data_IF_145974802741
#
_entry.id   IF_145974802741
#
_cell.length_a   1.000
_cell.length_b   1.000
_cell.length_c   1.000
_cell.angle_alpha   90.00
_cell.angle_beta   90.00
_cell.angle_gamma   90.00
#
_symmetry.space_group_name_H-M   'P 1'
#
loop_
_entity.id
_entity.type
_entity.pdbx_description
1 polymer ?
#
# COMPACT_ATOMS: atom_id res chain seq x y z
N UNK A 1 -71.51 -39.06 -24.25
CA UNK A 1 -71.33 -37.96 -23.87
C UNK A 1 -70.54 -37.30 -25.65
N UNK A 2 -70.79 -36.58 -26.38
CA UNK A 2 -70.66 -36.23 -27.56
C UNK A 2 -68.92 -36.16 -27.82
N UNK A 3 -68.79 -36.37 -29.75
CA UNK A 3 -67.67 -36.38 -29.94
C UNK A 3 -67.60 -35.40 -30.82
N UNK A 4 -66.70 -35.13 -32.08
CA UNK A 4 -65.53 -34.00 -32.35
C UNK A 4 -65.74 -33.06 -33.38
N UNK A 5 -64.73 -32.06 -33.38
CA UNK A 5 -64.32 -31.89 -35.02
C UNK A 5 -63.37 -30.61 -34.53
N UNK A 6 -61.69 -30.72 -35.06
CA UNK A 6 -61.09 -30.78 -36.17
C UNK A 6 -60.99 -29.72 -37.49
N UNK A 7 -59.54 -29.60 -37.81
CA UNK A 7 -59.14 -28.60 -39.19
C UNK A 7 -58.67 -27.15 -39.35
N UNK A 8 -57.16 -26.92 -39.43
CA UNK A 8 -56.65 -27.47 -40.71
C UNK A 8 -56.62 -25.72 -41.58
N UNK A 9 -55.87 -24.75 -41.52
CA UNK A 9 -54.83 -24.21 -42.65
C UNK A 9 -55.09 -23.91 -43.70
N UNK A 10 -54.48 -22.99 -44.74
CA UNK A 10 -53.53 -22.11 -44.72
C UNK A 10 -54.07 -20.50 -45.21
N UNK A 11 -52.61 -19.49 -45.25
CA UNK A 11 -52.53 -18.49 -46.51
C UNK A 11 -53.18 -18.45 -47.72
N UNK A 12 -52.54 -17.17 -48.13
CA UNK A 12 -52.09 -16.93 -49.57
C UNK A 12 -51.73 -15.28 -49.53
N UNK A 13 -50.57 -15.09 -50.01
CA UNK A 13 -49.64 -14.57 -51.07
C UNK A 13 -50.16 -13.60 -52.04
N UNK A 14 -49.83 -12.63 -52.15
CA UNK A 14 -49.90 -12.04 -53.14
C UNK A 14 -48.64 -11.00 -53.86
N UNK A 15 -48.02 -12.01 -55.01
CA UNK A 15 -46.85 -11.12 -55.57
C UNK A 15 -46.93 -10.08 -56.92
N UNK A 16 -46.32 -9.13 -56.87
CA UNK A 16 -46.43 -8.17 -58.26
C UNK A 16 -44.59 -8.40 -58.62
N UNK A 17 -44.21 -8.64 -60.15
CA UNK A 17 -43.15 -8.33 -60.35
C UNK A 17 -42.69 -7.36 -61.18
N UNK A 18 -42.33 -6.52 -62.07
CA UNK A 18 -40.59 -6.20 -62.19
C UNK A 18 -40.80 -5.13 -62.76
N UNK A 19 -39.68 -4.47 -63.21
CA UNK A 19 -38.72 -4.20 -64.52
C UNK A 19 -37.68 -3.27 -64.39
N UNK A 20 -36.17 -3.88 -64.43
CA UNK A 20 -35.61 -3.54 -65.74
C UNK A 20 -34.23 -2.02 -65.51
N UNK A 21 -33.14 -2.38 -65.05
CA UNK A 21 -32.13 -1.38 -65.62
C UNK A 21 -30.90 -2.10 -65.09
N UNK A 22 -30.06 -2.32 -66.10
CA UNK A 22 -28.48 -2.76 -66.31
C UNK A 22 -27.57 -1.67 -66.23
N UNK A 23 -27.05 -0.96 -66.22
CA UNK A 23 -25.11 -2.11 -66.59
C UNK A 23 -24.21 -1.24 -65.78
N UNK A 24 -22.74 -1.69 -65.99
CA UNK A 24 -22.19 -2.48 -65.11
C UNK A 24 -20.46 -1.56 -65.14
N UNK A 25 -19.65 -2.27 -64.62
CA UNK A 25 -18.36 -2.69 -64.12
C UNK A 25 -16.99 -0.92 -64.00
N UNK A 26 -16.26 -1.44 -62.59
CA UNK A 26 -15.34 -2.01 -63.12
C UNK A 26 -14.12 -2.99 -62.14
N UNK A 27 -13.74 -3.92 -62.25
CA UNK A 27 -12.96 -4.57 -61.54
C UNK A 27 -11.04 -3.62 -61.16
N UNK A 28 -10.72 -4.18 -59.88
CA UNK A 28 -9.45 -4.68 -60.02
C UNK A 28 -8.63 -5.14 -58.52
N UNK A 29 -8.51 -6.36 -58.55
CA UNK A 29 -7.29 -7.27 -58.01
C UNK A 29 -6.71 -6.75 -56.66
N UNK A 30 -7.07 -8.00 -55.71
CA UNK A 30 -5.94 -8.35 -54.58
C UNK A 30 -4.37 -8.47 -55.40
N UNK A 31 -3.66 -8.63 -54.40
CA UNK A 31 -2.59 -9.76 -53.90
C UNK A 31 -2.21 -9.35 -52.58
N UNK A 32 -2.06 -10.29 -51.61
CA UNK A 32 -1.43 -11.41 -51.09
C UNK A 32 -1.31 -10.26 -49.77
N UNK A 33 -0.96 -11.20 -48.71
CA UNK A 33 -0.82 -11.18 -47.04
C UNK A 33 0.43 -10.86 -46.78
N UNK A 34 0.83 -10.49 -45.60
CA UNK A 34 1.53 -10.08 -44.98
C UNK A 34 1.35 -10.04 -43.53
N UNK A 35 2.01 -11.43 -42.38
CA UNK A 35 1.33 -11.40 -41.23
C UNK A 35 2.29 -10.49 -40.27
N UNK A 36 1.71 -10.55 -39.19
CA UNK A 36 2.18 -10.19 -37.83
C UNK A 36 2.41 -8.40 -37.61
N UNK A 37 1.57 -7.81 -36.68
CA UNK A 37 2.14 -7.51 -35.39
C UNK A 37 0.77 -7.29 -34.69
N UNK A 38 0.96 -7.61 -33.04
CA UNK A 38 0.63 -7.64 -31.29
C UNK A 38 -0.33 -6.74 -31.69
N UNK A 39 -1.23 -7.11 -31.17
CA UNK A 39 -2.61 -6.52 -30.28
C UNK A 39 -1.77 -6.16 -29.06
N UNK A 40 -0.94 -4.56 -29.14
CA UNK A 40 -0.71 -3.98 -27.91
C UNK A 40 -1.52 -3.50 -27.22
N UNK A 41 -2.17 -4.17 -25.89
CA UNK A 41 -3.10 -3.72 -24.75
C UNK A 41 -2.70 -2.06 -24.81
N UNK A 42 -3.71 -1.24 -25.02
CA UNK A 42 -3.41 0.27 -25.04
C UNK A 42 -3.80 0.63 -23.81
N UNK A 43 -3.37 0.17 -22.35
CA UNK A 43 -3.54 0.95 -20.98
C UNK A 43 -3.81 2.01 -21.15
N UNK A 44 -4.59 2.85 -20.97
CA UNK A 44 -4.49 4.23 -20.75
C UNK A 44 -4.80 5.17 -19.08
N UNK A 45 -3.84 6.34 -18.97
CA UNK A 45 -2.62 6.84 -17.97
C UNK A 45 -4.63 7.53 -16.57
N UNK A 46 -4.43 7.91 -15.43
CA UNK A 46 -4.98 8.19 -14.30
C UNK A 46 -4.71 10.08 -13.67
N UNK A 47 -5.98 10.26 -12.78
CA UNK A 47 -6.18 11.84 -12.88
C UNK A 47 -6.04 12.34 -11.28
N UNK A 48 -5.82 13.49 -11.43
CA UNK A 48 -6.31 14.14 -9.79
C UNK A 48 -8.42 14.90 -9.98
N UNK A 49 -8.90 14.72 -8.73
CA UNK A 49 -10.06 15.05 -8.59
C UNK A 49 -10.44 15.70 -7.81
N UNK A 50 -10.29 16.98 -8.03
CA UNK A 50 -10.90 18.30 -7.14
C UNK A 50 -9.43 18.84 -6.79
N UNK A 51 -9.10 18.93 -5.34
CA UNK A 51 -7.95 19.41 -4.70
C UNK A 51 -7.01 17.93 -4.32
N UNK A 52 -5.98 18.20 -5.44
CA UNK A 52 -4.81 17.55 -4.71
C UNK A 52 -4.43 16.96 -3.37
N UNK A 53 -4.59 15.68 -3.17
CA UNK A 53 -4.82 15.28 -1.48
C UNK A 53 -3.45 14.27 -1.49
N UNK A 54 -2.48 14.06 -2.48
CA UNK A 54 -1.50 13.42 -2.12
C UNK A 54 -0.64 14.02 -1.22
N UNK A 55 0.17 12.75 -0.62
CA UNK A 55 0.87 13.16 0.42
C UNK A 55 2.41 12.51 0.78
N UNK A 56 3.55 12.83 0.75
CA UNK A 56 3.89 12.07 1.52
C UNK A 56 4.19 11.65 2.58
N UNK A 57 4.76 10.39 3.28
CA UNK A 57 4.29 9.51 4.48
C UNK A 57 4.53 10.31 5.47
N UNK A 58 5.89 11.47 5.80
CA UNK A 58 6.25 12.49 6.61
C UNK A 58 5.12 13.28 6.93
N UNK A 59 4.02 13.80 6.42
CA UNK A 59 3.23 15.01 5.99
C UNK A 59 1.59 13.75 6.73
N UNK A 60 1.30 12.47 6.32
CA UNK A 60 0.19 11.61 6.68
C UNK A 60 0.53 11.57 8.25
N UNK A 61 -0.73 12.37 8.73
CA UNK A 61 -1.79 12.24 10.51
C UNK A 61 -1.78 11.84 10.91
N UNK A 62 -2.90 10.74 9.95
CA UNK A 62 -3.15 9.60 10.74
C UNK A 62 -2.48 8.21 10.54
N UNK A 63 -1.67 8.00 11.47
CA UNK A 63 -1.59 6.50 11.64
C UNK A 63 -1.80 5.67 11.47
N UNK A 64 -2.87 4.85 10.74
CA UNK A 64 -3.60 4.41 10.39
C UNK A 64 -3.15 3.87 8.51
N UNK A 65 -3.01 5.21 8.43
CA UNK A 65 -2.93 5.22 6.96
C UNK A 65 -1.13 5.07 6.82
N UNK A 66 -0.63 5.54 7.80
CA UNK A 66 1.03 5.32 7.60
C UNK A 66 1.07 3.83 7.91
N UNK A 67 0.60 2.96 8.81
CA UNK A 67 0.58 1.40 8.76
C UNK A 67 0.21 0.85 7.53
N UNK A 68 -0.77 0.99 7.22
CA UNK A 68 -1.26 0.57 5.66
C UNK A 68 0.35 0.88 4.53
N UNK A 69 0.60 2.01 4.30
CA UNK A 69 1.93 2.26 3.33
C UNK A 69 2.99 1.76 3.90
N UNK A 70 3.06 0.94 4.72
CA UNK A 70 4.44 0.06 5.08
C UNK A 70 4.15 -1.11 4.19
N UNK A 71 2.81 -1.99 4.04
CA UNK A 71 2.97 -2.94 3.21
C UNK A 71 2.50 -2.45 1.90
N UNK A 72 2.77 -1.80 1.29
CA UNK A 72 2.98 -1.14 -0.23
C UNK A 72 4.12 -1.57 -0.42
N UNK A 73 4.24 -1.23 -1.87
CA UNK A 73 5.44 -2.10 -2.29
C UNK A 73 5.79 -1.65 -3.88
N UNK A 74 7.03 -0.88 -4.51
CA UNK A 74 7.23 -0.38 -5.29
C UNK A 74 7.82 -1.64 -6.54
N UNK A 75 7.54 -1.65 -7.52
CA UNK A 75 7.74 -2.47 -9.08
C UNK A 75 8.63 -1.51 -9.28
N UNK A 76 9.98 -1.89 -9.10
CA UNK A 76 11.21 -1.37 -10.42
C UNK A 76 11.64 -2.29 -11.07
N UNK A 77 12.17 -1.90 -12.44
CA UNK A 77 13.32 -2.90 -13.17
C UNK A 77 14.30 -3.21 -12.35
N UNK A 78 14.55 -4.33 -12.68
CA UNK A 78 16.06 -4.81 -11.78
C UNK A 78 17.12 -4.32 -12.22
N UNK A 79 17.03 -3.46 -13.39
CA UNK A 79 18.39 -2.86 -14.31
C UNK A 79 18.47 -1.89 -13.59
N UNK A 80 17.66 -1.13 -12.75
CA UNK A 80 17.71 -0.13 -11.59
C UNK A 80 17.82 0.00 -10.49
N UNK A 81 18.27 -1.54 -9.79
CA UNK A 81 18.62 -1.93 -8.75
C UNK A 81 19.72 -2.12 -8.75
N UNK A 82 20.72 -1.31 -7.65
CA UNK A 82 22.37 -1.99 -7.61
C UNK A 82 22.34 -2.03 -6.35
N UNK A 83 23.02 -3.30 -6.02
CA UNK A 83 23.58 -3.56 -4.21
C UNK A 83 24.94 -3.30 -4.07
N UNK A 84 24.80 -2.77 -2.87
CA UNK A 84 26.04 -1.82 -2.38
C UNK A 84 26.85 -2.60 -1.35
N UNK A 85 27.85 -2.27 -1.21
CA UNK A 85 28.75 -3.27 -0.34
C UNK A 85 28.49 -2.80 1.61
N UNK A 86 27.16 -2.45 1.63
CA UNK A 86 26.98 -1.62 2.73
C UNK A 86 25.66 -2.23 3.41
N UNK A 87 25.30 -3.30 2.65
CA UNK A 87 23.63 -3.70 2.82
C UNK A 87 22.63 -2.97 2.45
N UNK A 88 22.99 -1.90 1.92
CA UNK A 88 22.11 -1.13 1.18
C UNK A 88 22.22 -1.79 -0.28
N UNK A 89 20.27 -1.03 -0.55
CA UNK A 89 20.61 -0.81 -2.75
C UNK A 89 20.39 0.29 -2.83
N UNK A 90 21.05 0.68 -4.21
CA UNK A 90 20.62 2.17 -4.69
C UNK A 90 20.08 2.20 -5.66
N UNK A 91 19.08 3.11 -5.91
CA UNK A 91 17.86 3.04 -7.03
C UNK A 91 18.10 3.92 -8.13
N UNK A 92 18.75 3.40 -9.62
CA UNK A 92 18.68 4.79 -10.48
C UNK A 92 17.24 5.35 -10.82
N UNK A 93 16.90 6.06 -10.79
CA UNK A 93 15.61 6.76 -10.93
C UNK A 93 16.31 8.52 -11.72
N UNK A 94 15.05 8.49 -12.74
CA UNK A 94 15.07 10.19 -13.01
C UNK A 94 14.52 11.26 -11.89
N UNK A 95 14.17 12.40 -12.55
CA UNK A 95 13.83 13.77 -11.84
C UNK A 95 12.37 13.53 -12.16
N UNK A 96 11.44 13.50 -11.58
CA UNK A 96 9.80 13.44 -12.39
C UNK A 96 9.58 14.53 -12.69
N UNK A 97 9.65 15.54 -12.04
CA UNK A 97 9.23 16.83 -13.14
C UNK A 97 9.97 17.27 -14.72
N UNK A 98 11.19 16.48 -14.69
CA UNK A 98 12.33 17.16 -15.82
C UNK A 98 11.32 15.56 -16.98
N UNK A 99 11.41 14.55 -16.43
CA UNK A 99 10.90 13.26 -16.78
C UNK A 99 9.97 13.10 -17.35
N UNK A 100 8.96 13.52 -16.71
CA UNK A 100 7.42 14.09 -17.91
C UNK A 100 7.10 15.28 -17.77
N UNK A 101 8.40 15.96 -18.14
CA UNK A 101 8.25 17.89 -19.11
C UNK A 101 7.33 18.43 -18.00
N UNK A 102 6.80 18.57 -16.65
CA UNK A 102 6.01 19.27 -16.00
C UNK A 102 5.92 20.36 -15.68
N UNK A 103 5.24 21.40 -15.16
CA UNK A 103 5.83 22.71 -15.03
C UNK A 103 5.94 22.55 -13.29
N UNK A 104 6.99 24.10 -12.87
CA UNK A 104 7.80 23.81 -12.18
C UNK A 104 7.25 23.69 -10.60
N UNK A 105 6.42 24.16 -10.63
CA UNK A 105 5.05 24.25 -9.68
C UNK A 105 4.36 22.91 -9.14
N UNK A 106 4.93 22.05 -9.81
CA UNK A 106 3.59 20.96 -9.96
C UNK A 106 4.22 20.43 -8.68
N UNK A 107 3.54 19.51 -8.12
CA UNK A 107 3.39 18.84 -6.52
C UNK A 107 4.82 17.65 -6.99
N UNK A 108 5.80 17.88 -6.06
CA UNK A 108 6.64 16.68 -5.70
C UNK A 108 7.74 16.29 -7.38
N UNK A 109 7.88 17.68 -7.92
CA UNK A 109 8.34 18.23 -9.23
C UNK A 109 10.41 17.68 -8.88
N UNK A 110 10.75 17.68 -7.97
CA UNK A 110 12.38 17.50 -7.61
C UNK A 110 12.15 16.06 -7.28
N UNK A 111 11.62 15.08 -7.09
CA UNK A 111 11.73 13.50 -6.21
C UNK A 111 11.96 12.91 -7.50
N UNK A 112 12.42 11.60 -7.06
CA UNK A 112 12.81 10.58 -7.77
C UNK A 112 11.21 9.84 -8.70
N UNK A 113 11.53 9.66 -10.17
CA UNK A 113 10.32 8.53 -10.38
C UNK A 113 11.02 6.73 -10.74
N UNK A 114 11.37 6.13 -9.66
CA UNK A 114 12.30 4.92 -9.86
C UNK A 114 11.23 3.80 -10.16
N UNK A 115 9.89 3.78 -9.27
CA UNK A 115 8.91 2.78 -9.33
C UNK A 115 7.96 2.86 -11.20
N UNK A 116 7.76 1.58 -12.17
CA UNK A 116 7.20 1.85 -12.65
C UNK A 116 5.52 1.34 -12.65
N UNK A 117 5.37 0.49 -11.54
CA UNK A 117 4.19 0.19 -11.23
C UNK A 117 3.71 -0.08 -9.21
N UNK A 118 3.06 -0.10 -9.08
CA UNK A 118 2.26 -0.59 -7.43
C UNK A 118 2.32 -1.92 -7.38
N UNK A 119 2.31 -2.02 -6.02
CA UNK A 119 1.54 -3.62 -5.00
C UNK A 119 1.47 -3.71 -4.33
N UNK A 120 0.85 -4.35 -3.32
CA UNK A 120 0.76 -4.77 -1.92
C UNK A 120 0.86 -6.02 -1.31
N UNK A 121 1.45 -6.39 0.02
CA UNK A 121 1.20 -7.57 0.78
C UNK A 121 0.54 -8.03 0.91
N UNK A 122 0.10 -9.86 0.68
CA UNK A 122 -1.24 -10.41 0.97
C UNK A 122 -1.02 -11.66 1.82
N UNK A 123 0.16 -11.88 1.75
CA UNK A 123 0.60 -13.04 2.84
C UNK A 123 2.17 -12.91 3.05
N UNK A 124 2.88 -13.98 3.59
CA UNK A 124 4.15 -13.23 4.22
C UNK A 124 5.17 -13.21 3.44
N UNK A 125 4.70 -14.28 2.17
CA UNK A 125 5.79 -13.70 1.09
C UNK A 125 5.05 -13.49 -0.65
N UNK A 126 3.53 -13.29 -0.54
CA UNK A 126 3.00 -12.65 -1.39
C UNK A 126 2.41 -11.58 -1.55
N UNK A 127 2.57 -10.84 -2.58
CA UNK A 127 2.60 -9.99 -3.16
C UNK A 127 0.65 -9.68 -4.31
N UNK A 128 0.26 -8.53 -4.37
CA UNK A 128 -0.49 -8.53 -5.49
C UNK A 128 -0.23 -7.30 -6.16
N UNK A 129 -0.44 -7.39 -7.87
CA UNK A 129 -0.54 -5.59 -8.52
C UNK A 129 -1.20 -6.33 -9.53
N UNK A 130 -1.01 -4.79 -10.51
CA UNK A 130 -2.16 -5.24 -11.86
C UNK A 130 -1.62 -6.22 -12.66
N UNK A 131 -2.16 -6.93 -13.47
CA UNK A 131 -1.79 -7.78 -14.17
C UNK A 131 -1.02 -7.37 -15.61
N UNK A 132 -1.37 -6.13 -15.56
CA UNK A 132 -0.18 -5.07 -16.89
C UNK A 132 0.41 -4.80 -16.48
N UNK A 133 1.04 -4.79 -14.87
CA UNK A 133 2.49 -4.96 -14.81
C UNK A 133 3.10 -5.18 -14.44
N UNK A 134 2.92 -7.33 -14.40
CA UNK A 134 3.38 -8.48 -14.36
C UNK A 134 2.55 -9.67 -15.07
N UNK A 135 2.89 -9.45 -16.69
CA UNK A 135 1.83 -10.73 -17.21
C UNK A 135 2.37 -11.68 -17.69
N UNK A 136 3.70 -12.12 -17.31
CA UNK A 136 4.42 -13.13 -17.43
C UNK A 136 5.45 -13.48 -16.30
N UNK A 137 5.74 -14.39 -16.19
CA UNK A 137 7.26 -15.14 -15.05
C UNK A 137 8.05 -14.50 -15.57
N UNK A 138 8.67 -14.16 -17.02
CA UNK A 138 9.27 -13.31 -17.55
C UNK A 138 9.50 -12.18 -17.06
N UNK A 139 8.96 -11.21 -16.95
CA UNK A 139 8.62 -9.98 -16.19
C UNK A 139 8.86 -9.67 -14.70
N UNK A 140 8.15 -10.71 -14.17
CA UNK A 140 8.41 -10.99 -12.48
C UNK A 140 9.82 -11.18 -12.68
N UNK A 141 10.67 -11.70 -12.98
CA UNK A 141 11.94 -11.75 -12.94
C UNK A 141 12.91 -10.78 -13.56
N UNK A 142 12.31 -10.05 -14.01
CA UNK A 142 13.26 -8.58 -14.61
C UNK A 142 12.73 -7.44 -12.92
N UNK A 143 11.50 -8.05 -11.96
CA UNK A 143 11.00 -6.72 -11.47
C UNK A 143 11.48 -7.09 -10.14
N UNK A 144 12.01 -6.12 -9.25
CA UNK A 144 12.53 -6.05 -7.71
C UNK A 144 11.09 -5.58 -7.50
N UNK A 145 10.64 -6.28 -6.30
CA UNK A 145 9.39 -5.35 -5.09
C UNK A 145 10.34 -4.62 -3.94
N UNK A 146 10.27 -3.70 -3.79
CA UNK A 146 10.84 -2.62 -3.17
C UNK A 146 10.12 -2.23 -2.27
N UNK A 147 10.21 -2.34 -0.83
CA UNK A 147 9.29 -2.08 -0.03
C UNK A 147 10.30 -0.80 0.51
N UNK A 148 9.77 0.30 1.02
CA UNK A 148 10.28 1.32 1.87
C UNK A 148 10.90 2.71 0.93
N UNK A 149 10.17 2.26 -0.41
CA UNK A 149 10.60 3.39 -1.26
C UNK A 149 9.52 4.59 -0.96
N UNK A 150 10.03 5.26 0.38
CA UNK A 150 9.16 6.31 0.34
C UNK A 150 9.48 7.60 0.97
N UNK A 151 9.28 8.66 1.01
CA UNK A 151 9.32 9.95 1.90
C UNK A 151 9.51 9.79 3.49
N UNK A 152 10.07 9.66 4.45
CA UNK A 152 9.66 9.68 5.22
C UNK A 152 10.04 10.97 6.07
N UNK A 153 11.01 11.74 5.52
CA UNK A 153 11.59 12.90 5.86
C UNK A 153 11.50 13.90 4.85
N UNK A 154 10.99 15.59 5.44
CA UNK A 154 11.10 16.58 4.34
C UNK A 154 12.78 16.30 3.48
N UNK A 155 12.41 16.85 2.13
CA UNK A 155 13.86 16.52 1.38
C UNK A 155 14.45 15.26 1.48
N UNK A 156 14.18 14.40 1.85
CA UNK A 156 14.71 12.68 1.95
C UNK A 156 14.35 11.80 1.38
N UNK A 157 14.60 11.75 0.20
CA UNK A 157 14.40 11.26 -1.52
C UNK A 157 14.70 9.62 -1.07
N UNK A 158 13.96 8.58 -1.19
CA UNK A 158 14.90 7.34 -1.48
C UNK A 158 15.88 6.63 -2.32
N UNK A 159 16.40 7.74 -2.39
CA UNK A 159 18.38 7.02 -3.99
C UNK A 159 18.76 5.83 -2.95
N UNK A 160 18.41 5.62 -1.66
CA UNK A 160 19.21 3.79 -1.15
C UNK A 160 18.30 3.52 -0.07
N UNK A 161 18.03 2.37 -0.56
CA UNK A 161 16.69 1.45 0.35
C UNK A 161 18.16 0.51 1.36
N UNK A 162 17.39 -0.16 2.28
CA UNK A 162 18.16 -1.36 2.77
C UNK A 162 17.90 -2.78 1.96
N UNK A 163 18.79 -3.45 1.56
CA UNK A 163 18.53 -4.25 0.77
C UNK A 163 17.97 -5.56 1.78
N UNK A 164 17.43 -5.68 2.58
CA UNK A 164 16.45 -6.38 3.36
C UNK A 164 15.15 -6.08 2.58
N UNK A 165 15.38 -4.71 2.44
CA UNK A 165 13.77 -4.62 1.98
C UNK A 165 13.71 -4.52 0.53
N UNK A 166 14.40 -5.04 -0.13
CA UNK A 166 14.28 -5.50 -1.75
C UNK A 166 14.61 -6.89 -2.12
N UNK A 167 13.07 -7.33 -2.47
CA UNK A 167 12.67 -8.72 -2.87
C UNK A 167 12.94 -8.95 -4.42
N UNK A 168 13.10 -10.26 -5.05
CA UNK A 168 13.07 -10.63 -6.22
C UNK A 168 11.49 -11.27 -6.37
N UNK A 169 11.07 -11.88 -7.57
CA UNK A 169 10.65 -12.60 -7.75
C UNK A 169 10.69 -13.95 -8.04
N UNK A 170 9.97 -14.97 -7.24
CA UNK A 170 10.01 -16.05 -7.42
C UNK A 170 8.99 -16.68 -8.07
N UNK A 171 7.92 -16.35 -8.14
CA UNK A 171 7.19 -17.09 -9.37
C UNK A 171 5.85 -16.12 -9.21
N UNK A 172 5.45 -15.97 -10.63
CA UNK A 172 4.05 -15.55 -11.03
C UNK A 172 3.25 -16.36 -10.49
N UNK A 173 2.34 -16.51 -9.79
CA UNK A 173 1.34 -17.13 -9.26
C UNK A 173 0.22 -17.35 -10.73
N UNK A 174 -0.45 -15.97 -10.66
CA UNK A 174 -1.83 -16.05 -11.68
C UNK A 174 -1.22 -14.24 -11.96
N UNK A 175 -1.53 -14.08 -13.14
CA UNK A 175 -2.13 -12.46 -13.77
C UNK A 175 -2.95 -13.08 -14.57
N UNK A 176 -3.85 -12.06 -14.48
CA UNK A 176 -5.58 -11.48 -15.75
C UNK A 176 -5.01 -10.63 -16.38
N UNK A 177 -5.60 -10.55 -17.32
CA UNK A 177 -5.68 -8.46 -17.48
C UNK A 177 -6.97 -8.76 -19.12
N UNK A 178 -8.24 -8.50 -18.86
CA UNK A 178 -9.27 -8.19 -19.61
C UNK A 178 -9.24 -6.85 -19.92
N UNK A 179 -9.39 -6.94 -20.97
CA UNK A 179 -9.83 -5.40 -21.59
C UNK A 179 -10.83 -4.29 -20.87
N UNK A 180 -12.04 -5.31 -20.72
CA UNK A 180 -13.07 -4.83 -19.83
C UNK A 180 -13.45 -5.86 -18.77
N UNK A 181 -12.61 -6.21 -18.09
CA UNK A 181 -12.46 -7.53 -16.60
C UNK A 181 -11.64 -7.07 -15.95
N UNK A 182 -11.51 -8.22 -15.12
CA UNK A 182 -10.58 -8.01 -13.91
C UNK A 182 -8.73 -7.70 -14.77
N UNK A 183 -8.24 -7.30 -13.89
CA UNK A 183 -6.32 -6.88 -14.08
C UNK A 183 -5.52 -7.06 -12.90
N UNK A 184 -4.94 -8.37 -12.74
CA UNK A 184 -4.31 -8.63 -11.45
C UNK A 184 -3.65 -9.48 -11.43
N UNK A 185 -2.24 -9.41 -10.65
CA UNK A 185 -1.46 -10.57 -10.79
C UNK A 185 -0.81 -10.81 -9.15
N UNK A 186 -1.09 -12.29 -9.18
CA UNK A 186 -1.04 -12.81 -7.83
C UNK A 186 1.01 -13.28 -7.67
N UNK A 187 1.55 -12.63 -7.34
CA UNK A 187 3.37 -12.97 -6.84
C UNK A 187 3.70 -13.41 -5.56
N UNK A 188 4.33 -14.77 -5.74
CA UNK A 188 5.37 -15.00 -4.84
C UNK A 188 6.88 -14.52 -4.54
N UNK A 189 7.20 -13.92 -3.66
CA UNK A 189 8.48 -13.15 -3.09
C UNK A 189 9.54 -14.79 -3.23
N UNK A 190 11.02 -14.00 -3.07
CA UNK A 190 11.88 -14.72 -3.08
C UNK A 190 12.18 -15.36 -1.26
N UNK A 191 11.87 -14.82 -0.18
CA UNK A 191 11.61 -14.61 0.89
C UNK A 191 10.56 -14.16 1.55
N UNK A 192 9.76 -14.45 2.80
CA UNK A 192 9.04 -13.91 3.50
C UNK A 192 9.49 -12.42 3.67
N UNK A 193 8.06 -11.39 3.97
CA UNK A 193 8.58 -9.98 4.47
C UNK A 193 7.89 -10.12 5.94
N UNK A 194 9.14 -9.78 6.80
CA UNK A 194 9.00 -10.34 8.28
C UNK A 194 8.79 -9.45 9.10
N UNK A 195 9.05 -8.19 8.63
CA UNK A 195 9.39 -6.65 9.51
C UNK A 195 8.08 -6.17 9.46
N UNK A 196 6.94 -6.50 8.56
CA UNK A 196 5.34 -5.72 8.27
C UNK A 196 4.92 -6.84 8.39
N UNK A 197 2.65 -6.99 8.69
CA UNK A 197 1.69 -6.97 8.44
C UNK A 197 1.63 -7.38 6.55
N UNK A 198 1.03 -8.28 6.55
CA UNK A 198 0.11 -8.28 5.55
C UNK A 198 -1.15 -7.87 5.46
N UNK A 199 -1.42 -7.36 4.12
CA UNK A 199 -2.74 -6.20 4.62
C UNK A 199 -4.54 -7.48 4.13
N UNK A 200 -4.67 -7.00 5.23
CA UNK A 200 -6.41 -7.43 5.72
C UNK A 200 -7.46 -6.82 4.07
N UNK A 201 -7.81 -8.21 3.54
CA UNK A 201 -8.35 -7.75 2.48
C UNK A 201 -9.79 -8.40 2.63
N UNK A 202 -10.86 -7.34 1.76
CA UNK A 202 -12.31 -7.69 2.12
C UNK A 202 -12.40 -9.66 1.41
N UNK A 203 -12.87 -10.06 2.42
CA UNK A 203 -13.31 -11.48 1.83
C UNK A 203 -14.72 -11.69 1.24
N UNK A 204 -16.01 -11.06 1.24
CA UNK A 204 -16.96 -11.23 0.70
C UNK A 204 -17.63 -10.46 1.01
N UNK A 205 -18.88 -10.34 0.24
CA UNK A 205 -19.64 -8.64 0.07
C UNK A 205 -19.37 -7.66 -1.29
N UNK A 206 -19.88 -6.68 -1.31
CA UNK A 206 -19.26 -5.67 -2.17
C UNK A 206 -19.75 -4.29 -1.46
N UNK A 207 -18.48 -3.35 -1.39
CA UNK A 207 -18.37 -2.37 -1.22
C UNK A 207 -19.72 -1.38 -1.59
N UNK A 208 -20.12 -0.65 -1.02
CA UNK A 208 -21.13 -0.08 -1.13
C UNK A 208 -20.60 1.49 -1.93
N UNK A 209 -21.53 2.41 -2.99
CA UNK A 209 -21.28 3.37 -3.35
C UNK A 209 -21.18 4.10 -2.15
N UNK A 210 -20.70 5.58 -2.66
CA UNK A 210 -20.04 6.55 -1.76
C UNK A 210 -19.19 5.93 -0.46
N UNK A 211 -18.58 4.67 0.03
CA UNK A 211 -17.69 4.20 0.63
C UNK A 211 -16.40 5.40 0.62
N UNK A 212 -15.86 5.85 1.76
CA UNK A 212 -15.02 6.35 1.67
C UNK A 212 -13.98 5.35 1.54
N UNK A 213 -12.72 5.89 0.48
CA UNK A 213 -11.57 5.43 0.53
C UNK A 213 -10.55 6.13 0.24
N UNK A 214 -9.05 5.05 0.12
CA UNK A 214 -7.70 5.75 0.43
C UNK A 214 -6.89 4.90 -0.42
N UNK A 215 -6.15 5.80 -1.16
CA UNK A 215 -5.18 4.86 -2.73
C UNK A 215 -3.72 5.14 -1.79
N UNK A 216 -2.87 4.14 -1.89
CA UNK A 216 -1.47 3.67 -1.52
C UNK A 216 -0.85 3.41 -2.53
N UNK A 217 0.38 3.93 -2.95
CA UNK A 217 1.51 3.66 -4.05
C UNK A 217 2.41 4.54 -4.60
N UNK A 218 2.56 3.98 -5.99
CA UNK A 218 3.94 4.99 -6.86
C UNK A 218 3.35 5.95 -8.09
N UNK A 219 2.50 7.08 -8.02
CA UNK A 219 1.74 7.66 -8.72
C UNK A 219 3.20 8.24 -9.77
N UNK A 220 3.25 8.41 -11.14
CA UNK A 220 4.25 8.50 -11.86
C UNK A 220 5.63 8.19 -11.14
N UNK A 221 5.61 6.97 -11.03
CA UNK A 221 6.87 6.33 -10.51
C UNK A 221 7.80 6.64 -9.41
N UNK A 222 6.88 7.79 -8.68
CA UNK A 222 7.23 8.41 -7.33
C UNK A 222 7.65 7.60 -6.09
N UNK A 223 8.51 7.89 -4.81
CA UNK A 223 8.29 7.13 -3.78
C UNK A 223 6.86 7.34 -3.55
N UNK A 224 6.36 6.38 -2.38
CA UNK A 224 5.11 6.14 -1.77
C UNK A 224 4.24 7.45 -1.66
N UNK A 225 3.32 7.44 -2.14
CA UNK A 225 2.08 8.68 -1.96
C UNK A 225 0.84 8.04 -1.16
N UNK A 226 0.43 8.29 -0.17
CA UNK A 226 -1.05 8.23 0.52
C UNK A 226 -2.22 9.37 -0.07
N UNK A 227 -3.03 8.94 -0.78
CA UNK A 227 -4.12 9.95 -1.17
C UNK A 227 -5.52 9.62 -0.64
N UNK A 228 -6.13 10.48 0.38
CA UNK A 228 -7.15 9.79 1.56
C UNK A 228 -8.61 11.27 0.38
N UNK A 229 -9.86 10.71 1.65
CA UNK A 229 -10.42 11.63 0.90
C UNK A 229 -11.53 11.14 -0.29
N UNK A 230 -11.30 9.96 -1.10
CA UNK A 230 -12.03 9.42 -1.93
C UNK A 230 -12.87 9.01 -1.73
N UNK A 231 -13.83 8.56 -2.79
CA UNK A 231 -15.01 7.70 -2.58
C UNK A 231 -15.57 6.57 -3.82
N UNK A 232 -16.09 5.55 -3.51
CA UNK A 232 -16.94 4.65 -4.47
C UNK A 232 -18.09 5.66 -5.67
N UNK A 233 -17.28 5.54 -6.51
CA UNK A 233 -18.64 6.02 -7.80
C UNK A 233 -19.60 4.99 -8.23
N UNK A 234 -19.55 4.07 -8.71
CA UNK A 234 -20.20 3.29 -9.25
C UNK A 234 -19.69 2.13 -9.17
N UNK A 235 -20.68 0.55 -8.55
CA UNK A 235 -19.47 -0.51 -8.60
C UNK A 235 -20.26 -1.29 -9.75
N UNK A 236 -19.69 -2.10 -10.11
CA UNK A 236 -19.94 -3.07 -11.39
C UNK A 236 -19.17 -4.48 -11.25
N UNK A 237 -19.52 -5.17 -11.88
CA UNK A 237 -18.41 -6.34 -11.61
C UNK A 237 -17.92 -6.94 -12.88
N UNK A 238 -15.98 -7.16 -12.89
CA UNK A 238 -15.59 -7.07 -11.60
C UNK A 238 -14.72 -6.29 -11.07
N UNK A 239 -15.10 -4.95 -11.40
CA UNK A 239 -14.58 -3.73 -10.44
C UNK A 239 -15.39 -2.97 -10.38
N UNK A 240 -15.05 -1.83 -9.76
CA UNK A 240 -15.67 -0.25 -9.10
C UNK A 240 -15.13 0.48 -9.67
N UNK A 241 -15.43 1.98 -9.95
CA UNK A 241 -14.90 2.86 -10.13
C UNK A 241 -14.78 4.43 -8.82
N UNK A 242 -13.93 4.76 -8.84
CA UNK A 242 -13.97 5.74 -7.68
C UNK A 242 -12.93 6.99 -8.79
N UNK A 243 -12.93 8.09 -7.47
CA UNK A 243 -12.40 9.51 -7.51
C UNK A 243 -10.90 9.00 -7.00
N UNK A 244 -10.21 8.68 -7.31
CA UNK A 244 -8.58 8.37 -6.81
C UNK A 244 -7.87 9.47 -7.13
N UNK A 245 -6.72 10.17 -6.80
CA UNK A 245 -6.15 11.02 -6.91
C UNK A 245 -5.04 10.34 -7.55
N UNK A 246 -4.58 9.59 -8.43
CA UNK A 246 -3.81 8.81 -9.14
C UNK A 246 -3.21 9.08 -10.31
N UNK A 247 -2.26 8.82 -10.73
CA UNK A 247 -1.00 8.59 -11.94
C UNK A 247 -0.62 7.83 -12.28
N UNK A 248 -0.51 7.55 -13.95
CA UNK A 248 -0.17 6.12 -14.20
C UNK A 248 1.20 6.13 -13.40
N UNK A 249 1.45 4.76 -13.13
CA UNK A 249 2.27 3.87 -12.13
C UNK A 249 1.42 3.78 -10.63
N UNK A 250 0.52 3.86 -10.42
CA UNK A 250 -0.20 3.22 -9.61
C UNK A 250 -0.79 2.36 -10.03
N UNK A 251 -0.98 1.56 -10.73
CA UNK A 251 -1.10 0.01 -11.24
C UNK A 251 -0.61 -0.68 -10.47
N UNK A 252 -1.61 -1.35 -9.67
CA UNK A 252 -1.36 -2.25 -8.45
C UNK A 252 -1.39 -1.74 -7.22
N UNK A 253 -1.60 -0.54 -7.11
CA UNK A 253 -2.19 0.03 -5.86
C UNK A 253 -3.31 -0.48 -4.82
N UNK A 254 -3.35 -0.70 -3.12
CA UNK A 254 -3.81 -0.77 -2.82
C UNK A 254 -4.79 -0.16 -2.42
N UNK A 255 -6.56 0.01 -2.68
CA UNK A 255 -7.74 0.42 -2.45
C UNK A 255 -8.01 0.45 -1.07
N UNK A 256 -8.29 0.73 -0.24
CA UNK A 256 -8.60 0.88 0.78
C UNK A 256 -9.69 0.99 1.16
N UNK A 257 -10.58 0.65 2.31
CA UNK A 257 -12.11 1.72 2.88
C UNK A 257 -11.42 2.17 3.83
N UNK A 258 -11.11 3.42 3.65
CA UNK A 258 -10.36 4.49 4.84
C UNK A 258 -10.95 3.98 5.95
N UNK A 259 -12.53 3.53 6.72
CA UNK A 259 -12.98 3.32 8.19
C UNK A 259 -11.90 2.28 8.47
N UNK A 260 -11.75 0.99 7.71
CA UNK A 260 -11.95 -0.59 8.41
C UNK A 260 -10.24 -0.76 8.07
N UNK A 261 -9.46 0.07 7.23
CA UNK A 261 -8.19 -0.38 6.74
C UNK A 261 -8.60 -1.72 5.41
N UNK A 262 -9.13 -2.34 5.28
CA UNK A 262 -9.49 -3.26 4.52
C UNK A 262 -9.18 -2.83 3.14
N UNK A 263 -8.17 -4.07 1.99
CA UNK A 263 -8.44 -3.14 0.64
C UNK A 263 -9.82 -4.28 0.10
N UNK A 264 -10.04 -3.12 -0.71
CA UNK A 264 -11.53 -3.30 -1.17
C UNK A 264 -10.96 -3.27 -2.63
N UNK A 265 -9.60 -2.89 -3.44
CA UNK A 265 -9.38 -3.78 -4.81
C UNK A 265 -7.84 -3.43 -4.62
N UNK A 266 -7.28 -3.74 -6.45
CA UNK A 266 -6.76 -2.97 -7.34
C UNK A 266 -6.90 -2.08 -8.27
N UNK A 267 -5.92 -0.74 -8.06
CA UNK A 267 -6.15 0.05 -9.11
C UNK A 267 -5.37 -0.30 -10.58
N UNK A 268 -6.12 -0.09 -11.40
CA UNK A 268 -5.67 -0.60 -12.70
C UNK A 268 -5.90 -0.16 -13.76
N UNK A 269 -6.77 1.39 -13.74
CA UNK A 269 -7.25 2.10 -14.96
C UNK A 269 -7.91 3.41 -14.70
N UNK A 270 -7.73 4.72 -15.38
CA UNK A 270 -8.52 5.96 -15.12
C UNK A 270 -8.22 6.67 -16.29
N UNK A 271 -7.93 8.48 -15.78
CA UNK A 271 -8.19 9.20 -16.96
C UNK A 271 -7.02 9.68 -16.74
N UNK A 272 -6.72 10.82 -18.23
CA UNK A 272 -5.57 11.15 -18.90
C UNK A 272 -4.75 11.80 -17.39
N UNK A 273 -3.79 11.63 -17.07
CA UNK A 273 -2.82 12.41 -16.34
C UNK A 273 -2.66 13.87 -16.06
N UNK A 274 -2.16 14.15 -17.06
CA UNK A 274 -1.41 15.40 -17.52
C UNK A 274 -2.09 16.43 -18.36
N UNK A 275 -2.07 17.16 -18.73
CA UNK A 275 -2.47 18.28 -19.76
C UNK A 275 -1.68 19.34 -19.91
N UNK A 276 -1.49 19.91 -21.26
CA UNK A 276 -0.09 20.89 -21.59
C UNK A 276 -0.70 22.40 -21.26
N UNK A 277 0.18 23.40 -20.45
CA UNK A 277 -0.35 24.66 -19.62
C UNK A 277 0.72 25.60 -20.53
N UNK A 278 0.89 26.34 -21.12
CA UNK A 278 1.93 27.48 -21.32
C UNK A 278 3.66 26.45 -21.47
N UNK A 279 3.61 25.48 -22.49
CA UNK A 279 4.96 25.20 -22.78
C UNK A 279 5.53 23.72 -22.01
N UNK A 280 4.48 23.12 -20.94
CA UNK A 280 5.16 22.49 -19.91
C UNK A 280 3.31 21.40 -19.79
N UNK A 281 3.98 20.26 -19.27
CA UNK A 281 2.48 19.37 -18.38
C UNK A 281 2.30 19.92 -17.24
N UNK A 282 0.76 20.12 -16.79
CA UNK A 282 0.46 20.26 -15.71
C UNK A 282 -0.33 19.36 -15.23
N UNK A 283 -0.81 18.87 -14.16
CA UNK A 283 -1.85 17.87 -13.72
C UNK A 283 -3.01 17.99 -13.77
N UNK A 284 -3.95 17.06 -14.80
CA UNK A 284 -5.17 17.33 -15.25
C UNK A 284 -5.62 16.94 -14.01
N UNK A 285 -6.69 18.06 -13.94
CA UNK A 285 -7.75 18.34 -12.41
C UNK A 285 -8.87 18.04 -13.19
N UNK A 286 -10.25 17.26 -12.18
CA UNK A 286 -11.09 16.95 -12.79
C UNK A 286 -12.03 17.25 -12.08
N UNK A 287 -12.54 18.14 -12.67
CA UNK A 287 -13.78 18.70 -11.75
C UNK A 287 -15.24 17.64 -11.08
N UNK A 288 -15.81 17.76 -9.65
CA UNK A 288 -16.42 17.15 -9.09
C UNK A 288 -17.75 16.47 -10.67
N UNK A 289 -17.73 15.11 -11.09
CA UNK A 289 -18.54 14.38 -11.30
C UNK A 289 -18.36 14.88 -13.09
N UNK A 290 -17.20 15.25 -13.32
CA UNK A 290 -16.94 15.66 -15.29
C UNK A 290 -16.20 14.51 -15.40
N UNK A 291 -15.31 13.77 -14.81
CA UNK A 291 -14.58 12.68 -15.29
C UNK A 291 -14.97 11.43 -15.06
N UNK A 292 -14.63 10.15 -15.71
CA UNK A 292 -15.14 9.10 -15.55
C UNK A 292 -15.10 8.90 -13.72
N UNK A 293 -13.59 8.77 -13.72
CA UNK A 293 -13.03 7.70 -12.40
C UNK A 293 -11.91 6.83 -12.87
N UNK A 294 -11.48 6.38 -11.69
CA UNK A 294 -10.73 5.38 -11.67
C UNK A 294 -11.25 3.90 -11.26
N UNK A 295 -10.52 2.95 -12.72
CA UNK A 295 -11.36 1.72 -12.30
C UNK A 295 -10.63 0.32 -11.25
N UNK A 296 -10.76 0.19 -10.38
CA UNK A 296 -10.53 -0.72 -9.53
C UNK A 296 -11.07 -2.35 -9.17
N UNK A 297 -10.04 -3.04 -9.74
CA UNK A 297 -10.61 -4.58 -10.08
C UNK A 297 -10.49 -4.75 -8.18
N UNK A 298 -12.08 -5.48 -7.94
CA UNK A 298 -12.35 -5.99 -6.93
C UNK A 298 -10.78 -7.13 -5.91
N UNK A 299 -11.30 -6.78 -5.15
CA UNK A 299 -9.83 -8.06 -4.41
C UNK A 299 -10.36 -9.20 -4.63
N UNK A 300 -11.40 -9.46 -4.35
CA UNK A 300 -12.29 -10.72 -4.45
C UNK A 300 -11.87 -11.67 -5.51
N UNK A 301 -11.51 -10.86 -6.88
CA UNK A 301 -10.99 -11.78 -7.70
C UNK A 301 -9.94 -12.39 -7.70
N UNK A 302 -8.41 -11.99 -7.00
CA UNK A 302 -7.31 -12.44 -6.39
C UNK A 302 -7.69 -13.26 -5.68
N UNK A 303 -8.52 -13.50 -4.62
CA UNK A 303 -8.75 -14.56 -3.68
C UNK A 303 -8.68 -15.73 -3.75
N UNK A 304 -8.86 -16.34 -4.93
CA UNK A 304 -9.32 -17.84 -5.15
C UNK A 304 -6.93 -18.49 -5.70
N UNK A 305 -6.45 -17.01 -5.91
CA UNK A 305 -4.92 -17.39 -6.61
C UNK A 305 -3.88 -16.76 -4.98
N UNK A 306 -4.59 -16.10 -3.98
CA UNK A 306 -3.80 -15.92 -2.70
C UNK A 306 -3.48 -17.24 -2.61
N UNK A 307 -2.70 -17.48 -2.52
CA UNK A 307 -2.62 -18.95 -1.64
C UNK A 307 -3.04 -18.84 -0.12
N UNK A 308 -4.01 -19.91 0.31
CA UNK A 308 -4.36 -19.73 1.44
C UNK A 308 -3.04 -19.18 2.65
N UNK A 309 -3.17 -18.51 3.44
CA UNK A 309 -2.49 -18.47 4.68
C UNK A 309 -2.61 -20.07 4.63
N UNK A 310 -1.14 -20.39 5.10
CA UNK A 310 -1.19 -21.34 6.40
C UNK A 310 -1.93 -20.69 7.27
N UNK A 311 -2.95 -21.03 7.58
CA UNK A 311 -3.67 -20.80 9.06
C UNK A 311 -2.52 -20.81 9.65
N UNK A 312 -1.55 -19.90 10.30
CA UNK A 312 -0.82 -20.18 11.79
C UNK A 312 -1.80 -21.64 12.29
N UNK A 313 -1.66 -22.25 11.64
CA UNK A 313 -3.00 -23.59 12.46
C UNK A 313 -2.85 -22.91 14.08
N UNK A 314 -3.52 -22.79 14.30
CA UNK A 314 -3.45 -21.98 15.56
C UNK A 314 -2.52 -22.45 16.42
N UNK A 315 -1.26 -21.84 16.65
CA UNK A 315 -0.24 -22.76 16.87
C UNK A 315 -0.15 -22.82 18.26
N UNK A 316 -0.70 -24.36 18.81
CA UNK A 316 -0.87 -24.80 19.92
C UNK A 316 0.00 -24.00 20.99
N UNK A 317 -0.25 -23.04 21.68
CA UNK A 317 0.54 -22.05 22.02
C UNK A 317 0.70 -20.80 21.11
N UNK A 318 -0.27 -19.71 21.32
CA UNK A 318 0.61 -18.28 20.77
C UNK A 318 1.07 -17.79 21.85
N UNK A 319 2.61 -18.38 21.79
CA UNK A 319 3.64 -18.18 22.32
C UNK A 319 4.06 -16.64 22.65
N UNK A 320 3.69 -16.10 21.81
CA UNK A 320 3.66 -14.32 21.90
C UNK A 320 4.29 -13.68 20.51
N UNK A 321 4.58 -12.48 21.17
CA UNK A 321 5.48 -11.64 19.46
C UNK A 321 6.01 -10.95 20.23
N UNK A 322 7.62 -10.65 19.44
CA UNK A 322 8.61 -9.69 20.38
C UNK A 322 9.09 -8.69 19.30
N UNK A 323 8.94 -7.37 19.18
CA UNK A 323 9.53 -6.36 18.57
C UNK A 323 11.15 -5.39 18.60
N UNK A 324 11.92 -5.82 18.71
CA UNK A 324 13.40 -5.03 19.13
C UNK A 324 13.86 -4.25 18.22
N UNK A 325 14.57 -3.16 18.74
CA UNK A 325 14.89 -1.89 17.64
C UNK A 325 16.38 -1.39 18.59
N UNK A 326 17.65 -1.12 17.76
CA UNK A 326 18.39 -0.30 18.40
C UNK A 326 18.99 0.71 18.26
N UNK A 327 18.07 1.98 18.48
CA UNK A 327 18.38 3.23 17.59
C UNK A 327 19.48 3.92 17.80
N UNK A 328 20.21 3.57 19.39
CA UNK A 328 21.10 4.34 19.37
C UNK A 328 21.41 6.27 19.61
N UNK A 329 19.98 6.39 19.99
CA UNK A 329 19.33 8.14 20.32
C UNK A 329 19.94 8.37 21.57
N UNK A 330 20.47 9.52 21.41
CA UNK A 330 20.60 10.40 22.33
C UNK A 330 19.77 11.05 22.76
N UNK A 331 19.89 11.13 24.39
CA UNK A 331 18.96 11.70 25.07
C UNK A 331 18.84 13.28 25.70
N UNK A 332 18.10 14.36 25.56
CA UNK A 332 18.17 15.63 25.19
C UNK A 332 18.69 15.84 27.31
N UNK A 333 19.65 16.11 27.48
CA UNK A 333 19.96 16.95 28.69
C UNK A 333 18.79 17.67 29.21
N UNK A 334 18.51 17.62 31.10
CA UNK A 334 17.84 18.31 31.65
C UNK A 334 16.09 18.91 30.50
N UNK A 335 15.53 18.09 29.84
CA UNK A 335 15.08 18.44 28.51
C UNK A 335 13.14 17.73 29.38
N UNK A 336 12.95 18.62 29.23
CA UNK A 336 11.20 17.89 30.08
C UNK A 336 10.13 17.33 29.06
N UNK A 337 10.30 17.73 27.67
CA UNK A 337 9.88 17.07 26.85
C UNK A 337 10.42 15.86 26.24
N UNK A 338 12.00 15.26 26.44
CA UNK A 338 12.86 14.26 26.03
C UNK A 338 12.54 13.68 24.87
N UNK A 339 12.87 12.47 24.90
CA UNK A 339 12.89 11.68 23.46
C UNK A 339 11.81 11.28 23.31
N UNK A 340 11.00 10.92 22.04
CA UNK A 340 10.11 10.09 21.94
C UNK A 340 10.52 8.75 21.07
N UNK A 341 10.58 7.77 21.16
CA UNK A 341 10.83 6.70 20.24
C UNK A 341 9.85 5.32 19.74
N UNK A 342 9.43 5.21 18.52
CA UNK A 342 8.26 4.79 18.41
C UNK A 342 8.36 3.14 17.79
N UNK A 343 7.42 2.32 18.90
CA UNK A 343 7.87 1.12 18.61
C UNK A 343 6.43 0.32 17.54
N UNK A 344 6.95 -0.05 16.68
CA UNK A 344 5.57 -0.76 15.12
C UNK A 344 5.46 -2.19 16.07
N UNK A 345 3.73 -2.19 16.32
CA UNK A 345 3.25 -3.16 16.57
C UNK A 345 2.33 -3.34 15.72
N UNK A 346 2.56 -4.91 15.66
CA UNK A 346 1.08 -4.92 14.15
C UNK A 346 -0.14 -6.02 14.77
N UNK A 347 -0.43 -6.21 16.39
CA UNK A 347 -1.16 -7.21 16.75
C UNK A 347 -1.79 -6.56 17.74
N UNK A 348 -3.02 -6.86 18.37
CA UNK A 348 -3.27 -6.20 19.30
C UNK A 348 -2.77 -7.34 20.71
N UNK A 349 -2.27 -6.72 21.73
CA UNK A 349 -1.85 -7.55 23.19
C UNK A 349 -2.63 -8.57 23.23
N UNK A 350 -3.92 -8.74 23.54
CA UNK A 350 -4.54 -9.44 23.41
C UNK A 350 -5.07 -9.72 25.27
N UNK A 351 -4.90 -11.07 25.59
CA UNK A 351 -4.64 -11.22 27.09
C UNK A 351 -3.06 -11.21 27.64
N UNK A 352 -2.43 -11.29 26.87
CA UNK A 352 -1.28 -11.46 26.81
C UNK A 352 -0.33 -10.41 27.35
N UNK A 353 0.72 -11.23 28.59
CA UNK A 353 1.87 -10.18 29.56
C UNK A 353 2.90 -9.52 28.73
N UNK A 354 3.02 -8.01 28.87
CA UNK A 354 3.52 -7.38 28.37
C UNK A 354 4.91 -6.98 29.27
N UNK A 355 6.46 -7.43 28.52
CA UNK A 355 7.29 -6.77 28.89
C UNK A 355 8.01 -5.88 28.41
N UNK A 356 8.65 -4.84 28.74
CA UNK A 356 9.47 -3.98 28.01
C UNK A 356 11.49 -4.23 28.46
N UNK A 357 11.68 -4.60 27.70
CA UNK A 357 13.34 -4.87 27.71
C UNK A 357 13.94 -3.37 27.48
N UNK A 358 14.98 -3.16 28.18
CA UNK A 358 15.66 -1.52 27.78
C UNK A 358 17.13 -1.88 27.88
N UNK A 359 17.72 -1.16 27.01
CA UNK A 359 19.72 -0.64 27.25
C UNK A 359 19.78 0.48 27.19
N UNK A 360 19.77 1.85 28.35
CA UNK A 360 19.86 2.97 28.39
C UNK A 360 21.26 3.29 29.25
N UNK A 361 22.01 3.67 28.30
CA UNK A 361 23.32 4.10 29.01
C UNK A 361 23.30 5.37 29.37
N UNK A 362 23.27 5.86 30.60
CA UNK A 362 23.44 7.24 31.05
C UNK A 362 23.73 7.25 32.94
N UNK A 363 25.33 8.17 33.30
CA UNK A 363 25.84 8.40 34.05
C UNK A 363 24.76 8.65 35.39
N UNK A 364 23.51 8.62 36.03
CA UNK A 364 22.94 8.62 36.99
C UNK A 364 21.23 8.54 36.30
N UNK A 365 21.27 6.81 36.69
CA UNK A 365 19.98 6.38 36.57
C UNK A 365 18.64 7.14 36.92
N UNK A 366 18.93 8.17 38.08
CA UNK A 366 18.01 8.87 39.33
C UNK A 366 17.53 10.11 38.42
N UNK A 367 18.17 10.33 37.32
CA UNK A 367 17.76 11.24 36.54
C UNK A 367 16.81 11.62 35.87
N UNK A 368 16.82 9.72 35.13
CA UNK A 368 15.79 9.69 33.72
C UNK A 368 14.25 9.44 34.21
N UNK A 369 13.14 9.94 33.80
CA UNK A 369 11.79 9.51 33.58
C UNK A 369 12.08 8.33 32.22
N UNK A 370 11.11 7.32 32.89
CA UNK A 370 10.88 6.41 31.55
C UNK A 370 9.60 5.86 31.32
N UNK A 371 9.11 6.24 30.13
CA UNK A 371 7.56 6.04 30.01
C UNK A 371 7.62 5.14 29.22
N UNK A 372 6.59 3.55 28.68
CA UNK A 372 5.43 3.39 27.78
C UNK A 372 4.11 3.80 27.27
N UNK A 373 4.33 4.11 26.07
CA UNK A 373 2.66 4.87 25.96
C UNK A 373 2.26 3.55 25.08
N UNK A 374 1.21 3.65 24.92
CA UNK A 374 0.19 2.28 24.16
C UNK A 374 -0.28 3.11 22.79
N UNK A 375 -1.08 2.45 21.99
CA UNK A 375 -1.36 3.43 20.86
C UNK A 375 -2.47 4.00 21.02
N UNK A 376 -3.03 3.71 22.26
CA UNK A 376 -4.61 4.68 22.72
C UNK A 376 -4.02 5.61 23.23
N UNK A 377 -2.31 6.33 23.38
CA UNK A 377 -2.21 7.07 24.08
C UNK A 377 -2.11 7.25 25.96
N UNK A 378 -2.57 5.81 26.25
CA UNK A 378 -2.39 5.44 28.03
C UNK A 378 -1.11 5.50 28.33
N UNK A 379 -0.32 5.71 29.55
CA UNK A 379 0.86 5.81 29.58
C UNK A 379 1.04 4.81 31.10
N UNK A 380 2.15 4.21 31.11
CA UNK A 380 3.06 2.86 32.17
C UNK A 380 4.11 3.89 32.47
N UNK A 381 4.60 4.26 33.53
CA UNK A 381 5.70 4.85 34.17
C UNK A 381 6.91 3.55 34.65
N UNK A 382 7.74 3.34 33.71
CA UNK A 382 8.55 2.19 34.35
C UNK A 382 9.08 2.45 35.23
N UNK A 383 10.76 3.86 35.02
CA UNK A 383 10.73 4.27 35.47
C UNK A 383 11.12 5.65 36.10
N UNK A 384 11.15 6.65 37.04
CA UNK A 384 10.34 8.03 37.56
C UNK A 384 11.77 8.16 38.40
N UNK A 385 12.92 8.93 38.22
CA UNK A 385 13.72 9.17 38.64
C UNK A 385 14.42 8.50 39.88
N UNK A 386 14.70 7.06 39.63
CA UNK A 386 14.33 6.05 41.00
C UNK A 386 16.15 5.56 40.49
N UNK A 387 16.34 5.02 41.56
CA UNK A 387 18.08 4.15 41.68
C UNK A 387 19.35 4.84 41.75
N UNK A 388 18.96 6.18 42.45
CA UNK A 388 20.03 7.57 42.47
C UNK A 388 21.46 7.43 41.66
N UNK A 389 22.41 7.53 42.24
CA UNK A 389 24.04 7.60 41.53
C UNK A 389 24.13 6.51 41.03
N UNK A 390 22.94 5.31 40.27
CA UNK A 390 24.02 4.30 39.86
C UNK A 390 24.19 4.84 38.10
N UNK A 391 24.70 4.03 37.28
CA UNK A 391 24.36 4.45 36.36
C UNK A 391 23.66 3.37 35.25
N UNK A 392 22.69 3.61 34.26
CA UNK A 392 22.44 3.00 33.32
C UNK A 392 20.88 2.81 33.85
N UNK A 393 19.70 2.37 32.82
CA UNK A 393 18.59 1.27 33.06
C UNK A 393 18.70 0.21 32.04
N UNK A 394 19.53 -0.53 32.20
CA UNK A 394 19.31 -1.89 31.80
C UNK A 394 18.60 -3.20 32.54
N UNK A 395 17.52 -3.55 31.57
CA UNK A 395 16.50 -4.76 32.20
C UNK A 395 15.27 -5.30 31.63
N UNK A 396 14.50 -5.68 32.10
CA UNK A 396 13.07 -5.82 31.50
C UNK A 396 12.11 -6.08 32.56
N UNK A 397 11.18 -5.17 32.22
CA UNK A 397 10.27 -4.70 32.79
C UNK A 397 8.97 -5.32 32.54
N UNK A 398 7.93 -5.96 33.62
CA UNK A 398 6.94 -6.65 33.25
C UNK A 398 5.84 -5.09 33.49
N UNK A 399 4.65 -4.80 32.43
CA UNK A 399 3.83 -3.97 32.69
C UNK A 399 2.58 -4.41 32.94
N UNK A 400 2.36 -3.50 34.40
CA UNK A 400 0.79 -4.05 35.09
C UNK A 400 0.27 -3.07 34.29
N UNK A 401 -0.70 -3.66 33.29
CA UNK A 401 -1.83 -3.25 32.78
C UNK A 401 -3.09 -2.67 34.13
N UNK A 402 -3.20 -2.37 35.04
CA UNK A 402 -3.86 -2.43 35.57
C UNK A 402 -3.69 -0.56 36.43
N UNK A 403 -2.29 -0.65 36.19
CA UNK A 403 -1.50 0.77 36.67
C UNK A 403 -1.76 1.53 35.60
N UNK A 404 -2.66 1.28 34.37
CA UNK A 404 -2.36 2.42 32.79
C UNK A 404 -3.16 3.40 33.24
N UNK A 405 -3.17 4.33 33.32
CA UNK A 405 -3.90 5.70 33.51
C UNK A 405 -4.56 6.18 32.60
N UNK A 406 -5.69 6.28 32.22
CA UNK A 406 -6.24 6.82 30.72
C UNK A 406 -7.66 6.56 30.81
N UNK A 407 -8.72 7.93 29.61
CA UNK A 407 -9.65 7.07 29.38
C UNK A 407 -10.77 6.65 28.39
N UNK A 408 -9.46 6.01 27.94
CA UNK A 408 -9.77 5.14 26.27
C UNK A 408 -11.08 4.56 26.30
N UNK A 409 -11.87 4.53 25.12
CA UNK A 409 -13.12 3.39 25.32
C UNK A 409 -12.68 2.24 25.05
N UNK A 410 -11.44 1.82 24.33
CA UNK A 410 -11.26 0.62 23.61
C UNK A 410 -9.99 0.20 24.27
N UNK A 411 -10.23 -1.18 24.77
CA UNK A 411 -9.30 -2.15 26.00
C UNK A 411 -8.24 -1.96 25.12
N UNK A 412 -6.89 -2.37 26.07
CA UNK A 412 -5.59 -2.76 25.58
C UNK A 412 -5.01 -3.74 24.89
N UNK A 413 -6.05 -4.69 25.20
CA UNK A 413 -6.43 -5.97 24.69
C UNK A 413 -6.85 -6.13 23.29
N UNK A 414 -7.61 -5.49 23.30
CA UNK A 414 -8.24 -5.29 21.47
C UNK A 414 -7.69 -4.48 20.58
N UNK A 415 -6.41 -3.80 21.27
CA UNK A 415 -5.77 -2.50 20.55
C UNK A 415 -4.51 -2.45 19.83
N UNK A 416 -4.75 -2.43 18.56
CA UNK A 416 -3.58 -2.83 17.57
C UNK A 416 -2.41 -1.00 17.51
N UNK A 417 -1.53 -1.49 17.04
CA UNK A 417 -0.65 -0.20 16.88
C UNK A 417 0.59 -0.32 17.27
N UNK A 418 1.24 1.25 16.85
CA UNK A 418 2.30 1.74 17.60
C UNK A 418 2.13 1.50 18.72
N UNK A 419 3.22 1.16 19.61
CA UNK A 419 3.39 1.80 20.38
C UNK A 419 4.82 2.61 20.55
N UNK A 420 5.19 3.74 21.99
CA UNK A 420 6.24 4.42 21.42
C UNK A 420 6.84 4.30 23.25
N UNK A 421 8.31 4.47 23.75
CA UNK A 421 8.83 4.82 25.01
C UNK A 421 9.41 6.20 24.85
N UNK A 422 8.69 6.73 25.41
CA UNK A 422 8.83 8.42 26.02
C UNK A 422 10.64 8.35 27.27
N UNK A 423 11.46 9.01 27.30
CA UNK A 423 12.40 9.19 27.85
C UNK A 423 12.98 10.37 27.84
N UNK A 424 12.60 11.42 29.08
CA UNK A 424 13.44 12.67 29.48
C UNK A 424 14.24 12.30 30.62
N UNK A 425 15.60 13.28 30.52
CA UNK A 425 16.44 13.67 31.77
C UNK A 425 15.65 14.96 32.39
N UNK A 426 16.07 15.14 33.55
CA UNK A 426 15.37 15.78 34.34
C UNK A 426 16.51 15.86 35.58
N UNK A 427 17.79 16.31 35.43
CA UNK A 427 19.08 16.47 35.91
C UNK A 427 19.48 17.39 34.87
N UNK A 428 20.83 18.35 34.99
CA UNK A 428 21.88 19.00 34.51
C UNK A 428 22.66 18.08 34.62
N UNK A 429 23.35 18.48 33.10
CA UNK A 429 25.29 18.35 32.76
C UNK A 429 25.16 16.49 32.40
N UNK A 430 24.58 15.80 32.30
CA UNK A 430 24.62 14.45 31.97
C UNK A 430 23.94 13.91 30.82
N UNK A 431 24.34 12.93 30.06
CA UNK A 431 23.61 12.60 28.72
C UNK A 431 23.92 11.64 28.65
N UNK A 432 22.52 10.42 28.52
CA UNK A 432 22.46 9.13 27.92
C UNK A 432 22.27 8.93 26.45
N UNK A 433 22.24 7.52 26.08
CA UNK A 433 21.50 6.99 24.85
C UNK A 433 20.78 5.87 25.22
N UNK A 434 19.94 5.95 24.21
CA UNK A 434 19.04 4.48 24.32
C UNK A 434 19.82 3.58 23.25
N UNK A 435 20.43 2.68 23.97
CA UNK A 435 20.94 1.26 22.72
C UNK A 435 20.17 0.58 22.22
N UNK A 436 19.06 -0.06 22.91
CA UNK A 436 18.19 -0.89 22.64
C UNK A 436 17.07 -0.97 23.41
N UNK A 437 15.65 -1.67 22.65
CA UNK A 437 14.57 -1.14 23.26
C UNK A 437 13.93 -2.44 22.71
N UNK A 438 13.16 -3.75 23.44
CA UNK A 438 12.50 -4.58 23.14
C UNK A 438 11.20 -4.40 23.81
N UNK A 439 10.46 -5.04 23.00
CA UNK A 439 9.07 -5.00 23.72
C UNK A 439 8.08 -6.47 23.23
N UNK A 440 7.85 -7.10 24.29
CA UNK A 440 7.09 -8.58 23.96
C UNK A 440 5.96 -8.75 24.87
N UNK A 441 5.85 -9.69 23.98
CA UNK A 441 4.11 -9.64 24.45
C UNK A 441 4.17 -11.43 24.75
N UNK A 442 3.84 -11.91 25.58
CA UNK A 442 3.97 -13.38 25.73
C UNK A 442 2.68 -13.98 26.81
N UNK A 443 2.13 -15.36 26.80
CA UNK A 443 1.72 -15.31 27.86
C UNK A 443 2.91 -15.90 29.06
N UNK A 444 1.93 -16.07 30.42
CA UNK A 444 2.93 -16.39 31.05
C UNK A 444 3.45 -17.84 31.20
#
# INVERSE_FOLDING_TARGET
MFSPKKYFIPLPLLLALASIGCQPQHSQKKPKQIKNSNEETVLLPKVIYGSDNRKDIYEVAILQHQRLAKSTVALIRSSSVNQRSDNSSSITAGIYGIEYGLCKDEPFYDQPNGAFCSGFLVAPDTIVTAGHCVGSQSECERTNFVFDYGVFAKDKFPKVVPSSGVYNCKKLIHSEVASTGSDFAVIQLDREVTDRSPLKLRQTGVIPEKEPLLVIGHPAGLPTKVADGASVRSVSTPFFTADLDTYGGNSGSAVFNEITGEVEGILVRGETDFTYRNGCRASNVCNEGSCRGEDVTKITQALPYIPAQPLREPASEDLGYTVSLSPNLEIPDNSATGILVTIPTFEAPGDRSIYLSVNIEHPWRGDLIVKLIAPNGQQYTVSSRSGGSRNDIVGTFPIDKSSWQGSSQIPLTEQTGDWALHISDRAYRDVGTIKEIELKFSHE
#
